data_IF_856730239880
#
_entry.id   IF_856730239880
#
_cell.length_a   1.000
_cell.length_b   1.000
_cell.length_c   1.000
_cell.angle_alpha   90.00
_cell.angle_beta   90.00
_cell.angle_gamma   90.00
#
_symmetry.space_group_name_H-M   'P 1'
#
loop_
_entity.id
_entity.type
_entity.pdbx_description
1 polymer ?
#
# COMPACT_ATOMS: atom_id res chain seq x y z
N UNK A 1 21.35 35.55 65.83
CA UNK A 1 22.06 36.87 65.32
C UNK A 1 21.95 36.62 64.57
N UNK A 2 21.88 37.86 63.61
CA UNK A 2 21.99 38.32 62.07
C UNK A 2 22.29 37.82 61.29
N UNK A 3 21.29 37.48 59.95
CA UNK A 3 20.83 38.81 58.88
C UNK A 3 21.70 38.91 58.18
N UNK A 4 21.65 38.57 56.99
CA UNK A 4 21.74 39.17 55.84
C UNK A 4 21.19 39.29 54.76
N UNK A 5 20.45 39.88 53.87
CA UNK A 5 19.72 40.05 52.89
C UNK A 5 20.52 40.79 51.50
N UNK A 6 19.99 39.43 50.39
CA UNK A 6 20.78 40.52 49.05
C UNK A 6 19.74 40.15 48.36
N UNK A 7 19.46 41.70 47.80
CA UNK A 7 18.56 42.17 46.71
C UNK A 7 18.63 41.71 45.01
N UNK A 8 17.50 41.29 44.73
CA UNK A 8 16.94 41.24 43.41
C UNK A 8 17.29 42.17 42.78
N UNK A 9 18.18 42.39 42.14
CA UNK A 9 18.45 43.79 40.87
C UNK A 9 17.51 43.03 39.34
N UNK A 10 16.13 43.44 39.41
CA UNK A 10 15.14 43.30 37.98
C UNK A 10 16.16 43.74 36.60
N UNK A 11 16.52 43.36 36.03
CA UNK A 11 16.70 43.80 34.95
C UNK A 11 15.84 43.27 33.70
N UNK A 12 14.96 44.37 33.54
CA UNK A 12 14.19 44.61 32.05
C UNK A 12 14.64 44.70 30.95
N UNK A 13 15.12 43.63 29.91
CA UNK A 13 15.70 43.40 28.68
C UNK A 13 13.90 43.38 27.62
N UNK A 14 14.14 44.99 27.12
CA UNK A 14 12.99 45.12 25.82
C UNK A 14 13.76 44.38 25.03
N UNK A 15 13.12 43.79 24.49
CA UNK A 15 13.75 42.54 22.79
C UNK A 15 12.51 42.78 22.16
N UNK A 16 12.51 44.57 21.30
CA UNK A 16 12.20 44.42 20.14
C UNK A 16 11.95 43.28 18.88
N UNK A 17 10.76 42.56 18.96
CA UNK A 17 10.57 41.82 17.95
C UNK A 17 9.72 42.56 16.24
N UNK A 18 11.17 42.18 15.29
CA UNK A 18 10.92 42.83 13.88
C UNK A 18 10.26 41.56 13.77
N UNK A 19 9.00 42.01 12.99
CA UNK A 19 8.75 40.83 11.94
C UNK A 19 8.89 41.24 10.79
N UNK A 20 9.87 40.55 9.96
CA UNK A 20 9.92 40.64 8.68
C UNK A 20 9.23 39.64 7.82
N UNK A 21 7.49 40.45 6.94
CA UNK A 21 6.93 39.94 6.04
C UNK A 21 7.62 39.31 4.94
N UNK A 22 7.66 37.74 4.47
CA UNK A 22 7.84 38.20 3.16
C UNK A 22 6.97 37.96 2.23
N UNK A 23 6.98 38.46 1.14
CA UNK A 23 6.40 39.44 0.01
C UNK A 23 5.82 37.73 -0.51
N UNK A 24 4.15 38.04 -1.16
CA UNK A 24 3.79 36.87 -1.58
C UNK A 24 4.17 36.70 -2.58
N UNK A 25 3.95 35.00 -2.82
CA UNK A 25 4.08 34.58 -4.43
C UNK A 25 2.93 34.92 -5.14
N UNK A 26 2.99 35.41 -6.15
CA UNK A 26 2.06 35.26 -7.60
C UNK A 26 1.79 33.64 -7.95
N UNK A 27 0.50 33.90 -7.82
CA UNK A 27 -0.01 32.27 -8.61
C UNK A 27 0.18 32.45 -10.02
N UNK A 28 0.91 31.70 -10.54
CA UNK A 28 0.52 31.10 -12.05
C UNK A 28 -0.53 30.71 -12.20
N UNK A 29 -0.97 31.09 -13.05
CA UNK A 29 -2.33 30.73 -13.91
C UNK A 29 -1.82 30.06 -15.02
N UNK A 30 -2.03 28.45 -15.18
CA UNK A 30 -1.74 27.62 -16.25
C UNK A 30 -3.25 27.89 -17.30
N UNK A 31 -2.82 28.60 -18.29
CA UNK A 31 -3.91 28.31 -19.59
C UNK A 31 -3.70 27.17 -19.69
N UNK A 32 -4.78 26.52 -19.59
CA UNK A 32 -5.45 25.27 -20.52
C UNK A 32 -6.13 25.50 -21.54
N UNK A 33 -5.06 25.14 -22.73
CA UNK A 33 -5.65 25.49 -24.22
C UNK A 33 -6.48 23.74 -24.12
N UNK A 34 -7.55 24.48 -25.69
CA UNK A 34 -8.36 22.76 -26.00
C UNK A 34 -7.70 22.62 -27.23
N UNK A 35 -7.10 21.68 -27.63
CA UNK A 35 -6.63 21.30 -29.02
C UNK A 35 -7.82 20.25 -29.61
N UNK A 36 -8.45 21.34 -30.50
CA UNK A 36 -9.10 20.90 -31.55
C UNK A 36 -8.29 19.45 -32.56
N UNK A 37 -8.92 18.50 -32.51
CA UNK A 37 -8.69 17.54 -33.58
C UNK A 37 -9.09 17.48 -34.54
N UNK A 38 -9.31 17.92 -35.86
CA UNK A 38 -9.94 17.64 -36.85
C UNK A 38 -10.04 16.19 -37.51
N UNK A 39 -11.50 15.85 -37.46
CA UNK A 39 -11.53 14.12 -37.79
C UNK A 39 -11.56 14.70 -39.50
N UNK A 40 -10.57 14.22 -40.22
CA UNK A 40 -10.50 13.46 -41.56
C UNK A 40 -11.53 12.35 -41.85
N UNK A 41 -12.60 12.47 -42.01
CA UNK A 41 -12.96 10.83 -43.24
C UNK A 41 -12.45 10.90 -44.65
N UNK A 42 -12.16 9.58 -44.56
CA UNK A 42 -11.69 9.37 -46.05
C UNK A 42 -12.30 8.33 -46.19
N UNK A 43 -13.70 8.21 -47.09
CA UNK A 43 -14.03 6.92 -47.47
C UNK A 43 -13.71 6.30 -48.58
N UNK A 44 -13.88 5.35 -48.68
CA UNK A 44 -14.09 4.33 -50.01
C UNK A 44 -12.76 3.29 -50.34
N UNK A 45 -12.95 2.02 -50.31
CA UNK A 45 -13.70 1.18 -51.25
C UNK A 45 -13.97 -0.31 -51.34
N UNK A 46 -14.82 -0.51 -52.26
CA UNK A 46 -15.47 -1.77 -52.08
C UNK A 46 -14.44 -2.67 -53.23
N UNK A 47 -14.18 -3.95 -52.57
CA UNK A 47 -14.15 -5.24 -53.82
C UNK A 47 -14.65 -6.45 -53.66
N UNK A 48 -15.57 -6.56 -54.37
CA UNK A 48 -16.32 -8.41 -53.89
C UNK A 48 -15.42 -9.13 -54.75
N UNK A 49 -15.03 -10.02 -54.01
CA UNK A 49 -15.05 -11.21 -54.86
C UNK A 49 -15.34 -12.64 -53.98
N UNK A 50 -16.23 -13.16 -54.64
CA UNK A 50 -17.42 -14.36 -54.42
C UNK A 50 -16.29 -15.41 -55.38
N UNK A 51 -15.95 -16.74 -54.20
CA UNK A 51 -15.68 -17.84 -54.29
C UNK A 51 -16.35 -18.64 -53.63
N UNK A 52 -17.21 -19.46 -54.09
CA UNK A 52 -18.00 -20.44 -53.88
C UNK A 52 -16.73 -21.50 -53.81
N UNK A 53 -16.55 -22.08 -52.32
CA UNK A 53 -16.37 -23.32 -52.42
C UNK A 53 -17.29 -24.20 -51.05
N UNK A 54 -17.96 -25.34 -51.22
CA UNK A 54 -18.48 -26.04 -49.86
C UNK A 54 -17.76 -27.12 -49.44
N UNK A 55 -16.93 -26.62 -47.96
CA UNK A 55 -16.01 -27.44 -47.61
C UNK A 55 -17.00 -28.57 -45.99
N UNK A 56 -17.34 -29.49 -46.33
CA UNK A 56 -18.03 -30.70 -45.26
C UNK A 56 -17.54 -29.91 -43.67
N UNK A 57 -18.80 -29.36 -43.11
CA UNK A 57 -18.27 -28.98 -41.90
C UNK A 57 -18.16 -30.71 -40.77
N UNK A 58 -16.95 -30.61 -40.81
CA UNK A 58 -16.17 -31.47 -39.60
C UNK A 58 -16.57 -30.93 -38.32
N UNK A 59 -17.34 -31.30 -37.59
CA UNK A 59 -17.11 -30.78 -35.98
C UNK A 59 -16.37 -31.10 -35.23
N UNK A 60 -15.24 -30.49 -34.94
CA UNK A 60 -13.93 -30.13 -34.63
C UNK A 60 -14.81 -29.74 -32.78
N UNK A 61 -15.41 -30.36 -32.25
CA UNK A 61 -15.46 -30.38 -30.80
C UNK A 61 -14.19 -29.85 -30.12
N UNK A 62 -13.75 -28.68 -30.20
CA UNK A 62 -12.87 -27.65 -29.41
C UNK A 62 -13.35 -28.11 -27.79
N UNK A 63 -12.84 -28.80 -27.21
CA UNK A 63 -12.29 -28.49 -25.74
C UNK A 63 -11.37 -27.81 -25.60
N UNK A 64 -12.54 -26.42 -25.41
CA UNK A 64 -11.34 -25.08 -24.91
C UNK A 64 -11.65 -25.60 -23.49
N UNK A 65 -9.95 -25.72 -23.28
CA UNK A 65 -9.86 -25.88 -21.44
C UNK A 65 -10.47 -24.37 -21.20
N UNK A 66 -11.27 -24.51 -19.86
CA UNK A 66 -11.85 -24.16 -19.14
C UNK A 66 -11.05 -23.16 -18.55
N UNK A 67 -11.56 -21.26 -19.31
CA UNK A 67 -10.57 -20.50 -19.61
C UNK A 67 -10.21 -20.75 -17.82
N UNK A 68 -8.55 -20.78 -17.43
CA UNK A 68 -8.08 -20.97 -15.79
C UNK A 68 -8.24 -19.40 -15.41
N UNK A 69 -9.31 -19.43 -14.49
CA UNK A 69 -9.57 -18.05 -13.52
C UNK A 69 -8.31 -17.29 -12.96
N UNK A 70 -7.91 -16.47 -13.73
CA UNK A 70 -6.39 -15.33 -13.43
C UNK A 70 -6.18 -15.12 -11.92
N UNK A 71 -5.52 -15.46 -11.54
CA UNK A 71 -5.45 -15.85 -9.94
C UNK A 71 -4.35 -14.60 -9.71
N UNK A 72 -4.49 -13.54 -8.80
CA UNK A 72 -3.79 -11.96 -8.74
C UNK A 72 -2.99 -12.26 -7.17
N UNK A 73 -2.22 -11.59 -7.19
CA UNK A 73 -0.97 -11.43 -6.32
C UNK A 73 -0.62 -10.10 -5.76
N UNK A 74 -0.75 -9.76 -4.53
CA UNK A 74 -0.13 -8.37 -4.16
C UNK A 74 0.28 -8.59 -3.06
N UNK A 75 1.60 -8.26 -2.81
CA UNK A 75 2.26 -7.86 -1.86
C UNK A 75 2.40 -5.98 -1.49
N UNK A 76 1.90 -5.81 -0.21
CA UNK A 76 2.14 -4.51 0.53
C UNK A 76 3.11 -4.68 1.22
N UNK A 77 3.94 -3.74 1.38
CA UNK A 77 5.12 -3.07 2.16
C UNK A 77 4.62 -2.60 3.72
N UNK A 78 4.89 -2.71 4.87
CA UNK A 78 4.92 -1.33 5.94
C UNK A 78 5.98 -1.41 6.53
N UNK A 79 6.81 -0.01 6.37
CA UNK A 79 8.03 -0.18 7.26
C UNK A 79 7.80 0.70 8.01
N UNK A 80 7.03 1.86 8.39
CA UNK A 80 7.05 2.82 9.15
C UNK A 80 6.07 2.66 10.36
N UNK A 81 6.23 3.21 11.76
CA UNK A 81 5.34 3.33 12.40
C UNK A 81 4.52 4.52 12.53
N UNK A 82 3.50 4.75 11.50
CA UNK A 82 2.76 5.38 11.21
C UNK A 82 1.16 4.58 10.99
N UNK A 83 0.23 5.72 12.22
CA UNK A 83 -1.06 4.38 11.61
C UNK A 83 -1.87 5.13 10.89
N UNK A 84 -1.60 6.18 10.12
CA UNK A 84 -2.19 6.46 8.74
C UNK A 84 -1.49 5.67 7.96
N UNK A 85 -0.53 5.48 7.23
CA UNK A 85 -0.21 4.19 6.92
C UNK A 85 -0.41 2.86 6.76
N UNK A 86 -0.65 2.65 8.05
CA UNK A 86 -1.05 1.30 8.17
C UNK A 86 -2.17 1.22 7.76
N UNK A 87 -3.17 2.07 7.93
CA UNK A 87 -4.99 2.07 8.01
C UNK A 87 -5.03 2.06 6.41
N UNK A 88 -4.10 3.03 5.49
CA UNK A 88 -4.13 2.87 4.48
C UNK A 88 -3.44 1.42 3.72
N UNK A 89 -2.83 0.82 4.16
CA UNK A 89 -2.38 -0.75 3.61
C UNK A 89 -3.67 -1.39 4.01
N UNK A 90 -4.36 -1.40 5.40
CA UNK A 90 -5.40 -2.05 4.92
C UNK A 90 -6.72 -1.72 4.27
N UNK A 91 -7.08 -0.44 3.74
CA UNK A 91 -7.57 -0.28 2.84
C UNK A 91 -7.42 -0.62 1.45
N UNK A 92 -6.13 -0.37 1.03
CA UNK A 92 -5.57 -1.05 -0.23
C UNK A 92 -5.92 -2.40 -0.40
N UNK A 93 -5.42 -3.38 0.85
CA UNK A 93 -5.95 -4.77 1.06
C UNK A 93 -7.29 -5.07 0.75
N UNK A 94 -7.95 -4.38 1.05
CA UNK A 94 -9.71 -4.70 1.68
C UNK A 94 -10.16 -3.96 -0.15
N UNK A 95 -9.94 -3.05 -0.67
CA UNK A 95 -10.29 -2.61 -1.72
C UNK A 95 -9.50 -3.69 -3.13
N UNK A 96 -8.33 -4.49 -3.09
CA UNK A 96 -7.87 -4.91 -3.85
C UNK A 96 -8.85 -6.46 -3.69
N UNK A 97 -9.28 -6.70 -2.63
CA UNK A 97 -9.72 -7.97 -2.15
C UNK A 97 -11.06 -7.92 -3.07
N UNK A 98 -12.09 -7.09 -2.27
CA UNK A 98 -13.28 -6.67 -2.91
C UNK A 98 -13.23 -6.53 -4.34
N UNK A 99 -12.40 -6.00 -4.81
CA UNK A 99 -12.36 -5.52 -6.36
C UNK A 99 -12.53 -6.92 -7.60
N UNK A 100 -11.45 -8.43 -6.88
CA UNK A 100 -11.36 -9.02 -7.27
C UNK A 100 -12.45 -10.52 -7.12
N UNK A 101 -13.46 -10.30 -5.80
CA UNK A 101 -14.12 -10.55 -5.18
C UNK A 101 -15.61 -10.64 -6.41
N UNK A 102 -16.06 -9.37 -6.39
CA UNK A 102 -16.75 -8.77 -7.49
C UNK A 102 -16.87 -9.43 -8.58
N UNK A 103 -15.79 -9.75 -9.30
CA UNK A 103 -15.34 -9.89 -10.91
C UNK A 103 -15.22 -11.61 -10.43
N UNK A 104 -15.51 -12.44 -9.22
CA UNK A 104 -15.62 -14.04 -9.03
C UNK A 104 -13.97 -14.70 -9.29
N UNK A 105 -12.71 -13.36 -9.52
CA UNK A 105 -11.32 -13.82 -9.76
C UNK A 105 -10.32 -14.12 -8.66
N UNK A 106 -9.67 -14.95 -8.13
CA UNK A 106 -8.88 -14.97 -6.96
C UNK A 106 -7.62 -14.09 -6.81
N UNK A 107 -7.53 -13.72 -5.25
CA UNK A 107 -6.48 -12.82 -5.19
C UNK A 107 -5.77 -13.27 -4.07
N UNK A 108 -4.48 -13.26 -4.22
CA UNK A 108 -3.82 -13.52 -2.84
C UNK A 108 -2.76 -12.05 -2.50
N UNK A 109 -3.02 -11.88 -1.10
CA UNK A 109 -2.97 -10.83 -0.69
C UNK A 109 -1.58 -11.00 0.65
N UNK A 110 0.01 -10.49 0.54
CA UNK A 110 0.58 -10.73 1.65
C UNK A 110 0.97 -8.80 2.07
N UNK A 111 0.66 -8.93 3.49
CA UNK A 111 1.07 -7.44 3.96
C UNK A 111 2.01 -8.07 4.84
N UNK A 112 3.35 -7.83 4.70
CA UNK A 112 4.76 -7.71 5.42
C UNK A 112 5.33 -6.54 5.99
N UNK A 113 5.35 -6.82 6.82
CA UNK A 113 6.23 -5.44 8.08
C UNK A 113 7.39 -5.89 8.69
N UNK A 114 8.20 -4.74 9.07
CA UNK A 114 9.81 -4.51 9.11
C UNK A 114 10.09 -3.24 9.25
N UNK A 115 11.19 -3.45 9.95
CA UNK A 115 11.76 -1.83 10.62
C UNK A 115 10.67 -1.22 12.01
N UNK A 116 10.44 -0.16 11.66
CA UNK A 116 9.55 0.48 12.58
C UNK A 116 8.12 -0.25 12.05
N UNK A 117 7.89 -0.37 11.12
CA UNK A 117 6.53 -1.15 10.46
C UNK A 117 5.97 -2.00 11.48
N UNK A 118 6.94 -2.88 11.93
CA UNK A 118 6.51 -4.06 12.75
C UNK A 118 5.54 -3.63 13.82
N UNK A 119 5.09 -2.87 14.53
CA UNK A 119 4.39 -2.25 15.40
C UNK A 119 2.89 -2.05 15.02
N UNK A 120 2.57 -2.75 13.38
CA UNK A 120 1.35 -2.79 13.14
C UNK A 120 0.94 -4.15 13.34
N UNK A 121 2.00 -5.21 13.83
CA UNK A 121 1.24 -6.62 13.86
C UNK A 121 1.88 -7.00 15.23
N UNK A 122 1.99 -6.04 16.04
CA UNK A 122 2.41 -5.61 17.64
C UNK A 122 1.17 -6.02 18.60
N UNK A 123 1.14 -6.90 19.38
CA UNK A 123 0.06 -7.53 20.52
C UNK A 123 -0.29 -6.00 21.28
N UNK A 124 1.07 -5.36 21.91
CA UNK A 124 1.15 -4.53 22.83
C UNK A 124 1.06 -2.91 22.22
N UNK A 125 1.61 -2.82 20.90
CA UNK A 125 1.52 -1.13 20.96
C UNK A 125 0.71 -0.87 18.78
N UNK A 126 0.04 -2.38 18.54
CA UNK A 126 -0.41 -1.74 17.25
C UNK A 126 -2.18 -1.16 17.51
N UNK A 127 -1.92 0.45 16.31
CA UNK A 127 -3.26 1.12 16.97
C UNK A 127 -4.49 0.47 15.67
N UNK A 128 -3.77 -0.84 14.85
CA UNK A 128 -4.98 -1.14 13.92
C UNK A 128 -5.58 -2.57 14.54
N UNK A 129 -5.13 -3.29 15.51
CA UNK A 129 -5.11 -4.38 15.62
C UNK A 129 -6.75 -5.23 15.45
N UNK A 130 -7.26 -4.18 16.24
CA UNK A 130 -8.97 -5.22 15.79
C UNK A 130 -9.22 -4.76 14.82
N UNK A 131 -8.75 -4.20 13.68
CA UNK A 131 -8.88 -3.79 12.83
C UNK A 131 -8.43 -5.23 11.57
N UNK A 132 -7.42 -5.64 11.51
CA UNK A 132 -6.45 -6.68 11.13
C UNK A 132 -7.53 -8.09 12.10
N UNK A 133 -7.58 -7.96 12.89
CA UNK A 133 -8.40 -9.12 13.81
C UNK A 133 -9.76 -9.41 12.64
N UNK A 134 -10.81 -7.87 12.58
CA UNK A 134 -12.00 -8.35 11.81
C UNK A 134 -11.46 -9.05 9.88
N UNK A 135 -10.34 -8.12 9.48
CA UNK A 135 -10.20 -8.21 8.10
C UNK A 135 -9.33 -9.97 8.16
N UNK A 136 -8.55 -10.49 8.88
CA UNK A 136 -8.73 -11.51 9.14
C UNK A 136 -9.35 -13.28 8.96
N UNK A 137 -10.70 -12.72 9.68
CA UNK A 137 -11.68 -13.04 9.66
C UNK A 137 -12.74 -12.85 8.15
N UNK A 138 -12.96 -12.19 7.89
CA UNK A 138 -13.44 -11.75 6.92
C UNK A 138 -12.85 -12.10 5.07
N UNK A 139 -11.93 -12.02 5.56
CA UNK A 139 -11.18 -11.95 3.99
C UNK A 139 -9.50 -12.64 4.30
N UNK A 140 -10.03 -14.05 3.98
CA UNK A 140 -8.81 -14.86 4.26
C UNK A 140 -7.69 -14.96 3.11
N UNK A 141 -8.14 -14.24 2.11
CA UNK A 141 -7.10 -14.29 1.27
C UNK A 141 -5.86 -13.05 1.07
N UNK A 142 -6.50 -12.63 2.40
CA UNK A 142 -5.15 -11.47 3.69
C UNK A 142 -4.33 -12.00 4.49
N UNK A 143 -3.19 -11.95 4.53
CA UNK A 143 -2.44 -12.79 5.53
C UNK A 143 -1.59 -11.38 5.70
N UNK A 144 -1.01 -11.26 7.32
CA UNK A 144 0.21 -10.81 7.90
C UNK A 144 1.12 -11.65 8.03
N UNK A 145 2.68 -10.94 8.01
CA UNK A 145 3.45 -11.50 8.36
C UNK A 145 4.62 -10.55 8.38
N UNK A 146 5.06 -10.81 9.73
CA UNK A 146 5.93 -10.13 10.74
C UNK A 146 7.72 -10.72 10.76
N UNK A 147 8.54 -9.55 10.28
CA UNK A 147 9.64 -9.56 10.40
C UNK A 147 10.35 -10.16 11.24
N UNK A 148 10.88 -11.39 11.50
CA UNK A 148 11.78 -12.11 12.39
C UNK A 148 13.02 -11.21 13.36
N UNK A 149 13.75 -11.11 11.95
CA UNK A 149 15.06 -10.02 12.40
C UNK A 149 14.62 -8.90 13.31
N UNK A 150 13.55 -8.40 12.66
CA UNK A 150 12.98 -7.01 13.11
C UNK A 150 12.39 -6.95 14.54
N UNK A 151 11.57 -8.11 14.65
CA UNK A 151 11.16 -8.87 16.14
C UNK A 151 12.35 -9.16 16.77
N UNK A 152 13.41 -9.84 16.62
CA UNK A 152 14.69 -10.17 17.29
C UNK A 152 15.19 -9.03 17.79
N UNK A 153 15.70 -7.79 16.92
CA UNK A 153 16.41 -6.17 17.38
C UNK A 153 15.71 -5.96 17.87
N UNK A 154 13.98 -5.89 17.74
CA UNK A 154 13.55 -5.16 19.25
C UNK A 154 13.27 -5.74 20.37
N UNK A 155 13.47 -7.24 20.38
CA UNK A 155 13.00 -7.45 21.63
C UNK A 155 14.94 -7.43 22.29
N UNK A 156 15.93 -7.68 21.98
CA UNK A 156 17.21 -6.82 22.33
C UNK A 156 17.11 -5.53 22.63
N UNK A 157 16.60 -4.61 21.81
CA UNK A 157 16.81 -3.16 22.11
C UNK A 157 15.65 -3.00 23.36
N UNK A 158 14.51 -3.64 23.27
CA UNK A 158 13.77 -3.57 24.37
C UNK A 158 14.03 -4.35 25.78
N UNK A 159 14.99 -4.95 25.40
CA UNK A 159 14.96 -6.18 26.79
C UNK A 159 13.88 -7.35 27.21
N UNK A 160 13.26 -7.52 26.36
CA UNK A 160 11.76 -7.94 26.60
C UNK A 160 11.39 -8.77 25.19
N UNK A 161 9.94 -10.07 25.41
CA UNK A 161 9.85 -10.42 24.37
C UNK A 161 8.48 -9.36 23.68
N UNK A 162 9.04 -9.58 22.18
CA UNK A 162 7.49 -8.51 21.40
C UNK A 162 6.63 -9.57 21.20
N UNK A 163 5.62 -9.46 21.60
CA UNK A 163 4.28 -10.07 21.66
C UNK A 163 3.84 -9.34 20.10
N UNK A 164 3.78 -10.72 19.24
CA UNK A 164 2.36 -10.51 18.13
C UNK A 164 1.52 -11.31 18.45
N UNK A 165 0.36 -10.40 17.57
CA UNK A 165 -1.24 -10.63 17.18
C UNK A 165 -1.29 -12.06 16.83
N UNK A 166 -2.39 -12.58 17.19
CA UNK A 166 -2.85 -13.93 16.30
C UNK A 166 -2.71 -13.96 14.95
N UNK A 167 -2.63 -13.26 13.88
CA UNK A 167 -2.89 -13.34 12.56
C UNK A 167 -1.70 -12.90 11.92
N UNK A 168 -0.70 -13.09 12.65
CA UNK A 168 0.94 -12.76 12.25
C UNK A 168 1.36 -13.64 11.89
N UNK A 169 2.10 -13.96 11.03
CA UNK A 169 3.04 -15.03 10.85
C UNK A 169 4.41 -14.31 10.65
N UNK A 170 5.20 -15.29 11.20
CA UNK A 170 6.44 -14.86 11.57
C UNK A 170 7.16 -15.57 9.99
N UNK A 171 7.98 -14.71 9.37
CA UNK A 171 9.02 -15.03 8.61
C UNK A 171 10.37 -14.28 8.75
N UNK A 172 11.13 -15.16 8.53
CA UNK A 172 12.35 -14.69 8.71
C UNK A 172 13.19 -12.93 8.27
N UNK A 173 13.11 -13.28 7.28
CA UNK A 173 13.11 -11.74 6.87
C UNK A 173 12.60 -10.67 6.23
N UNK A 174 11.85 -9.65 6.64
CA UNK A 174 10.25 -9.59 5.51
C UNK A 174 10.86 -8.64 4.00
N UNK A 175 11.98 -7.88 4.08
CA UNK A 175 12.73 -7.60 2.87
C UNK A 175 13.02 -8.99 2.03
N UNK A 176 13.57 -9.67 2.48
CA UNK A 176 13.52 -11.40 1.55
C UNK A 176 12.26 -11.80 0.92
N UNK A 177 11.23 -11.62 1.75
CA UNK A 177 10.20 -12.47 1.57
C UNK A 177 9.44 -11.94 0.00
N UNK A 178 9.87 -10.31 0.42
CA UNK A 178 9.00 -9.03 -0.24
C UNK A 178 9.57 -9.55 -1.62
N UNK A 179 11.24 -9.98 -1.80
CA UNK A 179 12.00 -10.09 -3.00
C UNK A 179 11.26 -11.29 -3.93
N UNK A 180 11.50 -12.56 -2.84
CA UNK A 180 11.08 -13.85 -2.71
C UNK A 180 9.06 -13.66 -3.81
N UNK A 181 8.47 -12.94 -3.06
CA UNK A 181 7.46 -12.71 -3.94
C UNK A 181 7.13 -12.41 -5.12
N UNK A 182 7.80 -10.95 -5.25
CA UNK A 182 8.47 -10.63 -6.89
C UNK A 182 9.36 -10.98 -7.62
N UNK A 183 9.72 -12.25 -7.32
CA UNK A 183 10.76 -13.23 -7.76
C UNK A 183 9.50 -14.32 -8.67
N UNK A 184 8.25 -14.36 -7.76
CA UNK A 184 7.19 -15.31 -7.70
C UNK A 184 6.41 -14.60 -9.05
N UNK A 185 6.54 -12.83 -9.32
CA UNK A 185 5.46 -12.62 -10.09
C UNK A 185 4.41 -11.92 -9.46
N UNK A 186 4.79 -11.45 -8.15
CA UNK A 186 3.43 -10.94 -7.41
C UNK A 186 3.95 -9.49 -7.38
N UNK A 187 2.42 -8.47 -7.67
CA UNK A 187 2.83 -7.26 -7.65
C UNK A 187 3.31 -6.35 -6.50
N UNK A 188 4.24 -5.40 -6.90
CA UNK A 188 4.33 -4.56 -5.36
C UNK A 188 3.75 -3.34 -5.37
N UNK A 189 3.24 -2.80 -3.77
CA UNK A 189 2.64 -1.96 -3.46
C UNK A 189 3.51 -1.48 -2.69
N UNK A 190 3.64 -0.11 -2.31
CA UNK A 190 3.88 0.18 -0.94
C UNK A 190 2.47 1.06 -0.97
N UNK A 191 2.48 1.32 0.46
CA UNK A 191 1.29 2.68 0.87
C UNK A 191 1.86 3.92 1.32
#
# INVERSE_FOLDING_TARGET
MRGIGNSVRAVAGVVALLIVVPPSAEAQQVQTQPAKQTLKQTSKQASKQTLKRPVAAKKLTLNQPAAEKKSHRLVLQVNVNDPATMNLALNNATNVAQYYKDRDEKVAIEVITFGPGLHMLRADTSPVKARIEALALSSPEISFNACGNTRENMSKAESKEIPLISEAKVVKSGVVRVMELQEQGWTYVRP
#
